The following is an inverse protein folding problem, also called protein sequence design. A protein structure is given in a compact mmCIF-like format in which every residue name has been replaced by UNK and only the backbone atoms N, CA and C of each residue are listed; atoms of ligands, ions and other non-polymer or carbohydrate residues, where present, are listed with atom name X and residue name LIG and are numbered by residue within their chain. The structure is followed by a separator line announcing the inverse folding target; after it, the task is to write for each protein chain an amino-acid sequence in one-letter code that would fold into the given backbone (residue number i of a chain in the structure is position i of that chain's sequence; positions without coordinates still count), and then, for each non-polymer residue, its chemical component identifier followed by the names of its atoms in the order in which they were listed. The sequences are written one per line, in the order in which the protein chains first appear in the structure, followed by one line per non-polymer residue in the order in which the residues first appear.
data_IF_255118989907
#
_entry.id   IF_255118989907
#
_cell.length_a   1.000
_cell.length_b   1.000
_cell.length_c   1.000
_cell.angle_alpha   90.00
_cell.angle_beta   90.00
_cell.angle_gamma   90.00
#
_symmetry.space_group_name_H-M   'P 1'
#
loop_
_entity.id
_entity.type
_entity.pdbx_description
1 polymer ?
#
# COMPACT_ATOMS: atom_id res chain seq x y z
N UNK A 1 -13.09 15.76 -4.23
CA UNK A 1 -13.60 15.13 -2.80
C UNK A 1 -13.86 16.35 -2.07
N UNK A 2 -14.65 16.81 -1.33
CA UNK A 2 -15.20 17.11 -0.04
C UNK A 2 -14.20 17.28 1.16
N UNK A 3 -13.95 18.48 1.41
CA UNK A 3 -13.57 18.76 2.77
C UNK A 3 -14.28 17.53 3.98
N UNK A 4 -15.84 17.68 4.27
CA UNK A 4 -16.25 16.42 5.37
C UNK A 4 -15.11 14.78 4.51
N UNK A 5 -15.23 14.74 3.78
CA UNK A 5 -14.39 13.32 3.32
C UNK A 5 -12.97 13.23 3.96
N UNK A 6 -12.10 14.47 3.56
CA UNK A 6 -10.97 14.20 4.18
C UNK A 6 -10.61 14.38 6.22
N UNK A 7 -12.36 14.89 7.17
CA UNK A 7 -12.06 15.21 8.10
C UNK A 7 -12.72 13.92 8.44
N UNK A 8 -13.25 12.81 7.94
CA UNK A 8 -13.43 11.63 8.53
C UNK A 8 -12.70 10.62 7.91
N UNK A 9 -11.40 10.55 7.74
CA UNK A 9 -10.38 9.64 6.88
C UNK A 9 -9.94 9.77 8.05
N UNK A 10 -9.26 8.63 8.87
CA UNK A 10 -8.51 8.28 10.03
C UNK A 10 -6.93 8.56 9.44
N UNK A 11 -6.35 8.47 8.31
CA UNK A 11 -5.35 8.50 7.91
C UNK A 11 -5.10 10.11 7.68
N UNK A 12 -5.92 11.24 7.15
CA UNK A 12 -5.65 12.34 7.20
C UNK A 12 -5.42 12.65 8.54
N UNK A 13 -6.46 12.44 9.40
CA UNK A 13 -6.06 12.89 11.10
C UNK A 13 -4.89 12.72 11.38
N UNK A 14 -4.51 11.69 11.31
CA UNK A 14 -3.18 10.75 11.49
C UNK A 14 -2.05 11.63 11.22
N UNK A 15 -2.36 12.39 9.72
CA UNK A 15 -1.06 13.06 9.00
C UNK A 15 -1.36 14.54 9.45
N UNK A 16 -2.48 15.05 9.82
CA UNK A 16 -2.86 15.99 10.91
C UNK A 16 -2.40 16.52 12.10
N UNK A 17 -2.30 15.00 12.58
CA UNK A 17 -1.76 15.36 14.23
C UNK A 17 -2.89 14.86 15.02
N UNK A 18 -3.70 15.09 14.69
CA UNK A 18 -4.94 14.56 15.73
C UNK A 18 -5.37 13.22 16.11
N UNK A 19 -4.96 12.25 15.47
CA UNK A 19 -4.82 10.90 15.86
C UNK A 19 -3.57 10.63 16.15
N UNK A 20 -3.58 9.68 17.57
CA UNK A 20 -1.88 9.07 17.47
C UNK A 20 -1.65 7.87 16.39
N UNK A 21 -0.61 8.06 15.72
CA UNK A 21 0.20 6.88 15.46
C UNK A 21 1.58 6.83 15.96
N UNK A 22 1.81 5.62 15.60
CA UNK A 22 3.76 5.35 15.90
C UNK A 22 4.44 5.59 14.84
N UNK A 23 4.71 6.26 14.38
CA UNK A 23 5.60 7.21 13.13
C UNK A 23 7.12 6.51 13.49
N UNK A 24 7.19 6.06 12.18
CA UNK A 24 8.78 5.65 12.19
C UNK A 24 9.66 6.64 10.78
N UNK A 25 9.05 7.22 10.13
CA UNK A 25 9.64 8.17 9.25
C UNK A 25 8.84 8.68 8.38
N UNK A 26 9.00 10.23 8.06
CA UNK A 26 8.07 11.20 7.24
C UNK A 26 9.18 11.84 5.97
N UNK A 27 8.11 12.07 5.19
CA UNK A 27 9.07 13.32 3.99
C UNK A 27 7.85 13.97 4.07
N UNK A 28 7.99 15.52 2.77
CA UNK A 28 7.13 16.25 2.11
C UNK A 28 5.71 15.23 1.41
N UNK A 29 5.87 14.39 1.16
CA UNK A 29 4.63 13.41 0.26
C UNK A 29 4.10 12.55 1.39
N UNK A 30 5.17 11.62 2.02
CA UNK A 30 4.52 10.40 2.84
C UNK A 30 4.97 10.39 4.59
N UNK A 31 4.15 9.78 4.79
CA UNK A 31 4.07 9.30 6.46
C UNK A 31 4.12 7.55 6.59
N UNK A 32 5.18 7.14 7.01
CA UNK A 32 5.29 5.62 7.21
C UNK A 32 5.29 5.74 8.89
N UNK A 33 4.59 4.89 9.40
CA UNK A 33 3.95 4.41 10.37
C UNK A 33 3.61 2.84 10.71
N UNK A 34 3.92 2.05 11.89
CA UNK A 34 3.13 0.90 12.29
C UNK A 34 1.84 0.67 12.03
N UNK A 35 1.52 -0.64 11.84
CA UNK A 35 0.03 -1.17 11.53
C UNK A 35 -0.41 -1.05 13.26
N UNK A 36 -1.43 -0.65 13.63
CA UNK A 36 -1.79 -1.59 14.69
C UNK A 36 -2.84 -2.95 14.55
N UNK A 37 -3.13 -3.24 13.71
CA UNK A 37 -3.06 -4.51 13.03
C UNK A 37 -1.83 -5.15 12.62
N UNK A 38 -1.10 -5.13 13.74
CA UNK A 38 0.36 -5.90 12.85
C UNK A 38 0.16 -7.64 12.58
N UNK A 39 0.57 -8.12 11.78
CA UNK A 39 0.23 -9.53 11.58
C UNK A 39 2.03 -10.28 11.86
N UNK A 40 3.05 -9.59 11.55
CA UNK A 40 4.29 -9.68 11.90
C UNK A 40 5.12 -8.76 12.34
N UNK A 41 6.10 -8.57 13.32
CA UNK A 41 7.00 -7.12 13.82
C UNK A 41 7.65 -7.02 12.62
N UNK A 42 7.30 -5.87 12.74
CA UNK A 42 7.93 -4.49 11.57
C UNK A 42 6.52 -4.28 10.78
N UNK A 43 5.63 -5.01 10.60
CA UNK A 43 4.64 -4.77 9.63
C UNK A 43 4.29 -3.27 9.60
N UNK A 44 4.85 -2.39 8.45
CA UNK A 44 4.57 -1.03 8.49
C UNK A 44 3.21 -0.47 7.38
N UNK A 45 2.79 0.73 7.37
CA UNK A 45 2.09 1.27 6.19
C UNK A 45 3.10 2.13 6.37
N UNK A 46 2.72 2.76 4.60
CA UNK A 46 3.38 4.17 4.04
C UNK A 46 1.97 4.36 3.53
N UNK A 47 2.14 5.39 4.15
CA UNK A 47 0.65 6.66 3.62
C UNK A 47 0.80 7.46 2.44
N UNK A 48 0.07 7.88 1.66
CA UNK A 48 0.56 9.49 1.11
C UNK A 48 -0.17 10.45 1.96
N UNK A 49 0.73 11.86 2.14
CA UNK A 49 -0.14 12.95 2.87
C UNK A 49 -1.09 13.54 2.37
N UNK A 50 -1.48 13.75 1.16
CA UNK A 50 -2.07 14.48 0.03
C UNK A 50 -3.67 12.73 0.40
N UNK A 51 -5.10 13.70 0.57
CA UNK A 51 -5.70 12.75 0.50
C UNK A 51 -5.96 12.41 -1.17
N UNK A 52 -5.99 11.24 -1.35
CA UNK A 52 -6.06 10.48 -2.04
C UNK A 52 -6.64 8.89 -2.19
N UNK A 53 -7.52 8.47 -2.57
CA UNK A 53 -8.30 7.05 -2.24
C UNK A 53 -8.01 5.77 -2.52
N UNK A 54 -6.92 5.82 -3.92
CA UNK A 54 -6.54 4.80 -4.52
C UNK A 54 -5.25 4.94 -5.70
N UNK A 55 -4.94 4.19 -6.13
CA UNK A 55 -3.65 4.18 -7.38
C UNK A 55 -4.54 4.63 -8.52
N UNK A 56 -5.68 4.73 -8.67
CA UNK A 56 -6.17 5.67 -9.80
C UNK A 56 -6.25 6.89 -10.48
N UNK A 57 -6.21 7.67 -8.76
CA UNK A 57 -6.77 9.15 -8.70
C UNK A 57 -5.36 9.48 -8.36
N UNK A 58 -4.42 8.48 -8.45
CA UNK A 58 -3.02 9.59 -7.72
C UNK A 58 -2.07 9.93 -9.04
N UNK A 59 -1.26 10.93 -9.02
CA UNK A 59 -0.87 11.43 -9.99
C UNK A 59 0.53 10.66 -10.19
N UNK A 60 1.71 10.49 -11.02
CA UNK A 60 2.54 9.63 -11.20
C UNK A 60 4.12 10.04 -10.34
N UNK A 61 3.97 11.47 -9.80
CA UNK A 61 5.11 11.93 -9.11
C UNK A 61 4.75 11.57 -7.26
N UNK A 62 3.68 11.86 -7.14
CA UNK A 62 3.09 11.01 -5.60
C UNK A 62 3.06 9.36 -5.66
N UNK A 63 2.69 9.01 -6.79
CA UNK A 63 3.11 7.52 -6.77
C UNK A 63 4.27 7.00 -6.88
N UNK A 64 5.30 7.71 -6.78
CA UNK A 64 6.83 7.76 -6.99
C UNK A 64 7.27 7.94 -5.80
N UNK A 65 6.84 8.89 -4.68
CA UNK A 65 7.60 9.08 -3.94
C UNK A 65 6.49 8.02 -2.72
N UNK A 66 5.39 7.65 -3.15
CA UNK A 66 5.11 7.04 -2.41
C UNK A 66 6.05 5.33 -2.06
N UNK A 67 6.54 4.67 -3.31
CA UNK A 67 7.23 3.65 -3.55
C UNK A 67 8.63 3.88 -3.16
N UNK A 68 9.06 5.15 -3.29
CA UNK A 68 10.84 5.34 -2.58
C UNK A 68 10.71 5.51 -1.56
N UNK A 69 9.32 5.79 -0.18
CA UNK A 69 9.07 5.48 1.23
C UNK A 69 8.84 3.94 1.12
N UNK A 70 8.15 3.33 0.97
CA UNK A 70 7.92 1.89 0.93
C UNK A 70 9.53 1.33 0.39
N UNK A 71 10.04 1.38 -0.44
CA UNK A 71 11.77 1.03 -0.33
C UNK A 71 12.37 0.94 0.90
N UNK A 72 12.37 2.51 1.04
CA UNK A 72 13.24 2.95 2.11
C UNK A 72 12.83 1.90 3.68
N UNK A 73 11.61 1.78 3.81
CA UNK A 73 10.97 0.92 4.90
C UNK A 73 11.20 -0.32 4.62
N UNK A 74 11.16 -1.10 3.29
CA UNK A 74 11.65 -2.12 3.07
C UNK A 74 13.11 -2.67 3.76
N UNK A 75 14.16 -1.64 2.89
CA UNK A 75 15.36 -1.71 3.43
C UNK A 75 15.81 -1.61 4.86
N UNK A 76 15.58 -0.84 5.66
CA UNK A 76 15.36 -0.64 7.27
C UNK A 76 14.28 -1.91 8.20
N UNK A 77 13.19 -2.90 7.70
CA UNK A 77 12.80 -3.91 7.72
C UNK A 77 14.05 -4.94 7.82
N UNK A 78 14.55 -5.00 6.71
CA UNK A 78 16.01 -6.07 6.19
C UNK A 78 16.92 -6.27 6.92
N UNK A 79 17.21 -4.58 7.67
CA UNK A 79 18.53 -4.47 8.18
C UNK A 79 18.22 -4.53 9.76
N UNK A 80 17.13 -4.41 10.36
CA UNK A 80 16.92 -4.62 11.52
C UNK A 80 16.05 -5.89 11.95
N UNK A 81 15.53 -6.65 10.85
CA UNK A 81 15.09 -7.95 11.69
C UNK A 81 15.11 -9.04 10.98
N UNK A 82 15.98 -8.65 9.51
CA UNK A 82 16.83 -9.96 8.42
C UNK A 82 15.72 -11.39 8.42
N UNK A 83 13.96 -10.67 7.60
CA UNK A 83 13.19 -11.48 7.32
C UNK A 83 13.64 -12.42 6.08
N UNK A 84 12.93 -13.57 5.72
CA UNK A 84 13.15 -14.36 4.89
C UNK A 84 12.72 -14.03 3.58
N UNK A 85 11.74 -12.90 3.54
CA UNK A 85 11.15 -12.32 2.76
C UNK A 85 10.20 -11.00 2.97
N UNK A 86 10.17 -9.90 1.65
CA UNK A 86 9.28 -8.53 2.41
C UNK A 86 8.52 -8.42 1.41
N UNK A 87 6.60 -8.74 1.85
CA UNK A 87 5.39 -9.07 1.13
C UNK A 87 5.23 -6.71 0.96
N UNK A 88 4.71 -6.87 -0.34
CA UNK A 88 4.73 -5.34 -0.26
C UNK A 88 3.00 -5.88 -1.06
N UNK A 89 2.39 -4.61 -0.11
CA UNK A 89 0.50 -4.98 -0.58
C UNK A 89 -0.39 -3.65 -0.75
N UNK A 90 -0.98 -3.43 -1.59
CA UNK A 90 -1.72 -2.08 -1.83
C UNK A 90 -2.90 -2.09 -3.00
N UNK A 91 -3.80 -2.04 -2.01
CA UNK A 91 -5.54 -2.24 -2.49
C UNK A 91 -6.12 -0.81 -3.06
N UNK A 92 -6.77 -1.27 -4.12
CA UNK A 92 -8.22 -0.12 -4.81
C UNK A 92 -9.37 -0.99 -4.71
N UNK A 93 -9.96 -0.08 -3.93
CA UNK A 93 -11.57 -0.52 -3.34
C UNK A 93 -11.84 -1.57 -2.92
N UNK A 94 -12.74 -1.92 -2.44
CA UNK A 94 -13.54 -2.71 -1.72
C UNK A 94 -13.45 -4.34 -1.71
N UNK A 95 -13.42 -4.35 -3.13
CA UNK A 95 -13.46 -5.96 -3.61
C UNK A 95 -11.47 -6.92 -3.77
N UNK A 96 -10.86 -5.16 -3.65
CA UNK A 96 -9.39 -5.85 -3.46
C UNK A 96 -8.88 -5.99 -2.02
N UNK A 97 -9.85 -5.99 -1.37
CA UNK A 97 -9.80 -5.70 0.38
C UNK A 97 -9.06 -4.61 0.51
N UNK A 98 -9.22 -2.90 0.16
CA UNK A 98 -9.01 -1.88 0.51
C UNK A 98 -10.10 -1.48 1.90
N UNK A 99 -9.27 -1.28 3.24
CA UNK A 99 -10.39 -0.72 4.22
C UNK A 99 -10.37 0.50 4.53
N UNK A 100 -9.06 1.15 4.29
CA UNK A 100 -9.00 2.48 4.56
C UNK A 100 -8.88 3.54 3.43
N UNK A 101 -9.82 4.22 2.67
CA UNK A 101 -9.95 4.65 1.49
C UNK A 101 -9.00 6.12 1.57
N UNK A 102 -7.61 5.73 1.45
CA UNK A 102 -6.86 6.57 1.40
C UNK A 102 -5.76 5.71 1.38
N UNK A 103 -5.52 6.21 -0.08
CA UNK A 103 -3.82 5.71 -0.57
C UNK A 103 -2.97 4.90 -0.03
N UNK A 104 -2.36 4.06 0.84
CA UNK A 104 -1.52 3.35 1.02
C UNK A 104 -1.07 2.26 1.18
N UNK A 105 0.18 2.35 1.26
CA UNK A 105 1.47 0.27 1.21
C UNK A 105 1.45 -0.22 2.00
N UNK A 106 1.27 -1.74 2.56
CA UNK A 106 1.58 -2.06 3.45
C UNK A 106 2.95 -2.76 3.11
N UNK A 107 4.11 -2.96 3.61
CA UNK A 107 5.07 -3.84 3.95
C UNK A 107 5.17 -4.39 5.24
N UNK A 108 5.50 -5.83 4.78
CA UNK A 108 4.76 -6.26 5.95
C UNK A 108 6.44 -7.58 5.58
N UNK A 109 7.33 -7.77 6.81
CA UNK A 109 8.41 -8.76 7.07
C UNK A 109 7.26 -10.33 6.84
N UNK A 110 8.19 -11.06 6.17
CA UNK A 110 7.73 -12.59 6.16
C UNK A 110 9.02 -13.86 6.36
N UNK A 111 8.48 -14.51 6.78
CA UNK A 111 8.93 -15.80 7.68
C UNK A 111 8.62 -16.74 7.08
N UNK A 112 8.83 -18.04 6.82
CA UNK A 112 8.90 -19.32 6.54
C UNK A 112 7.34 -19.85 7.67
N UNK A 113 6.43 -20.66 7.26
CA UNK A 113 5.48 -20.58 8.49
C UNK A 113 5.05 -19.52 9.51
N UNK A 114 4.87 -18.01 8.80
CA UNK A 114 4.52 -17.48 9.48
C UNK A 114 2.82 -17.19 9.51
N UNK A 115 2.11 -18.37 9.00
CA UNK A 115 0.73 -18.66 8.98
C UNK A 115 0.08 -18.03 8.20
N UNK A 116 1.18 -16.59 7.72
CA UNK A 116 0.49 -15.64 6.21
C UNK A 116 0.30 -16.81 4.49
N UNK A 117 -0.77 -16.70 3.81
CA UNK A 117 -0.60 -17.44 3.01
C UNK A 117 -1.16 -16.28 1.40
N UNK A 118 -0.82 -16.21 0.73
CA UNK A 118 -1.12 -15.41 -0.55
C UNK A 118 -1.20 -16.51 -1.80
N UNK A 119 -2.16 -16.85 -1.76
CA UNK A 119 -2.79 -17.84 -2.73
C UNK A 119 -3.95 -17.41 -3.83
N UNK A 120 -4.07 -17.53 -4.96
CA UNK A 120 -5.03 -17.34 -5.94
C UNK A 120 -5.48 -18.40 -7.16
N UNK A 121 -6.46 -19.16 -7.47
CA UNK A 121 -6.94 -19.60 -8.64
C UNK A 121 -6.64 -19.25 -9.76
N UNK A 122 -5.66 -20.15 -10.40
CA UNK A 122 -5.01 -19.81 -11.53
C UNK A 122 -5.47 -20.36 -12.64
N UNK A 123 -6.12 -19.23 -13.46
CA UNK A 123 -6.98 -19.88 -14.70
C UNK A 123 -6.58 -20.04 -15.71
N UNK A 124 -4.98 -19.76 -16.44
CA UNK A 124 -4.43 -20.32 -17.29
C UNK A 124 -5.10 -20.16 -18.56
N UNK A 125 -5.35 -19.09 -18.97
CA UNK A 125 -6.06 -18.35 -20.59
C UNK A 125 -5.43 -18.52 -21.52
N UNK A 126 -5.64 -18.88 -22.55
CA UNK A 126 -4.83 -19.04 -23.63
C UNK A 126 -4.34 -17.98 -24.05
N UNK A 127 -3.58 -17.89 -24.95
CA UNK A 127 -2.37 -16.72 -25.61
C UNK A 127 -3.78 -15.78 -26.49
N UNK A 128 -4.55 -16.40 -27.06
CA UNK A 128 -5.15 -16.02 -27.75
C UNK A 128 -6.21 -14.93 -26.77
N UNK A 129 -6.54 -15.57 -25.72
CA UNK A 129 -7.69 -14.59 -25.09
C UNK A 129 -6.89 -13.61 -24.70
N UNK A 130 -5.12 -13.60 -23.48
CA UNK A 130 -4.60 -12.51 -23.75
C UNK A 130 -4.28 -11.61 -24.39
N UNK A 131 -3.88 -11.92 -25.73
CA UNK A 131 -4.01 -11.02 -26.91
C UNK A 131 -5.24 -10.35 -27.01
N UNK A 132 -6.39 -10.83 -26.88
CA UNK A 132 -7.70 -10.24 -27.25
C UNK A 132 -7.70 -9.00 -26.17
N UNK A 133 -7.42 -9.36 -24.47
CA UNK A 133 -6.93 -8.31 -23.48
C UNK A 133 -6.26 -7.50 -23.60
N UNK A 134 -5.21 -7.89 -23.89
CA UNK A 134 -3.95 -6.49 -23.84
C UNK A 134 -4.72 -5.79 -24.88
N UNK A 135 -4.73 -6.16 -26.17
CA UNK A 135 -5.57 -5.24 -27.20
C UNK A 135 -6.49 -4.30 -26.85
N UNK A 136 -7.38 -4.71 -25.91
CA UNK A 136 -8.43 -3.64 -24.97
C UNK A 136 -7.83 -2.29 -24.03
N UNK A 137 -7.15 -3.48 -23.07
CA UNK A 137 -6.14 -2.13 -22.48
C UNK A 137 -4.76 -1.42 -23.11
N UNK A 138 -4.40 -1.67 -24.66
CA UNK A 138 -3.65 -0.74 -25.34
C UNK A 138 -4.10 0.37 -25.27
N UNK A 139 -5.69 0.00 -25.89
CA UNK A 139 -6.36 1.18 -26.59
C UNK A 139 -6.41 2.55 -25.47
N UNK A 140 -6.48 1.89 -23.69
CA UNK A 140 -6.67 2.82 -22.73
C UNK A 140 -5.55 3.50 -22.38
N UNK A 141 -4.34 2.76 -22.50
CA UNK A 141 -2.71 3.77 -22.70
C UNK A 141 -2.53 4.73 -23.13
#
# INVERSE_FOLDING_TARGET
MTAASMDNCVFCRIVRGELPATVVFEDEATLAFMDIGSVNPGHMLVAVKPHVENLQSMDGELAGALFRSACRVAKAIETVYKPHGISVYQANGPAAGQTVFHAHIHVLPRWENDGLTFTWPVKNPSREELEKVAAQLRTAL
#
